data_IF_312782566266
#
_entry.id   IF_312782566266
#
_cell.length_a   1.000
_cell.length_b   1.000
_cell.length_c   1.000
_cell.angle_alpha   90.00
_cell.angle_beta   90.00
_cell.angle_gamma   90.00
#
_symmetry.space_group_name_H-M   'P 1'
#
loop_
_entity.id
_entity.type
_entity.pdbx_description
1 polymer ?
#
# COMPACT_ATOMS: atom_id res chain seq x y z
N UNK A 1 -10.58 2.66 1.58
CA UNK A 1 -9.87 3.82 0.48
C UNK A 1 -10.80 4.60 -0.26
N UNK A 2 -11.59 4.09 -0.90
CA UNK A 2 -12.63 5.44 -1.49
C UNK A 2 -12.87 6.74 -0.49
N UNK A 3 -13.03 6.12 0.49
CA UNK A 3 -13.77 7.45 1.60
C UNK A 3 -12.85 8.62 2.37
N UNK A 4 -11.80 7.77 1.62
CA UNK A 4 -10.21 8.66 2.51
C UNK A 4 -9.81 9.58 1.40
N UNK A 5 -9.45 8.76 -0.25
CA UNK A 5 -9.58 9.83 -1.35
C UNK A 5 -10.36 10.87 -1.48
N UNK A 6 -11.70 10.67 -1.02
CA UNK A 6 -12.70 11.33 -0.77
C UNK A 6 -12.72 12.34 0.51
N UNK A 7 -11.80 12.13 1.58
CA UNK A 7 -11.91 12.91 2.82
C UNK A 7 -10.56 13.90 2.45
N UNK A 8 -9.39 13.01 1.99
CA UNK A 8 -8.17 13.54 1.57
C UNK A 8 -8.46 15.25 0.08
N UNK A 9 -9.67 15.10 -0.08
CA UNK A 9 -10.22 15.75 -2.09
C UNK A 9 -9.16 15.51 -3.01
N UNK A 10 -9.02 14.15 -3.37
CA UNK A 10 -8.13 14.27 -4.24
C UNK A 10 -8.95 13.03 -5.33
N UNK A 11 -8.26 12.92 -6.24
CA UNK A 11 -8.42 11.75 -7.30
C UNK A 11 -7.91 10.61 -6.85
N UNK A 12 -8.22 8.99 -6.89
CA UNK A 12 -7.29 8.29 -6.53
C UNK A 12 -6.21 7.99 -7.50
N UNK A 13 -5.82 8.78 -8.76
CA UNK A 13 -4.35 8.87 -9.64
C UNK A 13 -3.47 9.61 -8.59
N UNK A 14 -3.59 10.51 -7.94
CA UNK A 14 -3.26 11.48 -7.06
C UNK A 14 -2.33 10.74 -5.86
N UNK A 15 -2.47 9.10 -5.71
CA UNK A 15 -1.71 8.31 -5.02
C UNK A 15 -0.10 7.72 -5.77
N UNK A 16 0.82 8.39 -4.58
CA UNK A 16 1.95 7.68 -5.65
C UNK A 16 2.55 5.96 -5.28
N UNK A 17 2.52 5.88 -3.70
CA UNK A 17 2.66 5.01 -2.85
C UNK A 17 1.32 4.38 -2.29
N UNK A 18 1.04 2.82 -2.29
CA UNK A 18 0.45 2.33 -1.20
C UNK A 18 1.07 1.32 -0.43
N UNK A 19 1.35 1.55 0.49
CA UNK A 19 1.62 0.54 1.64
C UNK A 19 0.69 -0.21 2.10
N UNK A 20 0.35 -1.60 1.55
CA UNK A 20 -0.90 -2.20 1.52
C UNK A 20 -0.90 -3.10 2.67
N UNK A 21 -1.66 -3.50 3.37
CA UNK A 21 -2.16 -4.34 4.44
C UNK A 21 -1.71 -6.22 4.18
N UNK A 22 -1.33 -6.22 3.07
CA UNK A 22 -0.60 -7.83 2.44
C UNK A 22 -0.37 -8.61 3.60
N UNK A 23 -1.25 -9.18 3.88
CA UNK A 23 -0.45 -10.12 5.24
C UNK A 23 -0.32 -11.70 4.63
N UNK A 24 0.09 -11.87 3.77
CA UNK A 24 0.72 -13.05 2.82
C UNK A 24 -0.34 -14.02 3.36
N UNK A 25 -1.41 -13.72 3.53
CA UNK A 25 -2.92 -14.57 3.19
C UNK A 25 -3.57 -14.72 2.06
N UNK A 26 -3.82 -15.77 1.28
CA UNK A 26 -4.45 -15.90 -0.35
C UNK A 26 -5.60 -14.96 -0.51
N UNK A 27 -6.13 -14.76 0.14
CA UNK A 27 -7.84 -14.13 0.61
C UNK A 27 -7.29 -12.76 0.27
N UNK A 28 -6.38 -12.38 1.32
CA UNK A 28 -6.34 -10.77 1.95
C UNK A 28 -5.81 -10.44 0.39
N UNK A 29 -4.43 -10.75 0.22
CA UNK A 29 -3.69 -10.45 -0.98
C UNK A 29 -4.46 -10.04 -2.46
N UNK A 30 -5.32 -11.01 -2.75
CA UNK A 30 -6.36 -10.98 -3.41
C UNK A 30 -7.19 -9.94 -3.90
N UNK A 31 -8.12 -10.03 -2.72
CA UNK A 31 -9.15 -8.81 -2.22
C UNK A 31 -8.64 -7.60 -2.37
N UNK A 32 -7.51 -7.01 -1.79
CA UNK A 32 -6.59 -6.34 -1.79
C UNK A 32 -6.45 -5.48 -3.00
N UNK A 33 -5.76 -5.87 -3.82
CA UNK A 33 -5.53 -6.26 -5.20
C UNK A 33 -6.54 -6.01 -6.29
N UNK A 34 -7.15 -6.65 -5.86
CA UNK A 34 -9.21 -6.55 -6.58
C UNK A 34 -9.72 -5.12 -6.00
N UNK A 35 -9.35 -4.16 -5.42
CA UNK A 35 -9.74 -3.24 -4.71
C UNK A 35 -9.21 -2.26 -4.61
N UNK A 36 -7.79 -2.31 -5.27
CA UNK A 36 -6.94 -1.26 -5.59
C UNK A 36 -7.40 -0.99 -6.74
N UNK A 37 -7.50 -2.22 -7.84
CA UNK A 37 -7.77 -1.96 -9.38
C UNK A 37 -9.42 -1.29 -8.88
N UNK A 38 -10.23 -1.83 -8.62
CA UNK A 38 -11.30 -1.44 -8.47
C UNK A 38 -11.70 0.25 -7.93
N UNK A 39 -10.61 0.71 -7.40
CA UNK A 39 -10.73 2.13 -6.96
C UNK A 39 -9.62 3.07 -8.00
N UNK A 40 -8.88 2.76 -8.91
CA UNK A 40 -7.73 3.36 -9.62
C UNK A 40 -7.94 2.78 -11.39
N UNK A 41 -8.75 2.11 -11.38
CA UNK A 41 -8.79 1.79 -13.02
C UNK A 41 -7.50 1.34 -13.68
N UNK A 42 -7.19 1.70 -14.29
CA UNK A 42 -5.48 1.47 -15.04
C UNK A 42 -4.60 2.20 -14.65
N UNK A 43 -4.48 3.21 -13.68
CA UNK A 43 -4.09 3.98 -12.74
C UNK A 43 -3.37 2.94 -11.57
N UNK A 44 -4.07 1.59 -11.67
CA UNK A 44 -3.30 0.59 -10.50
C UNK A 44 -2.51 0.00 -10.91
N UNK A 45 -1.65 0.06 -12.19
CA UNK A 45 -0.88 -0.72 -12.39
C UNK A 45 0.31 0.63 -12.99
N UNK A 46 0.42 1.78 -12.47
CA UNK A 46 1.41 2.95 -12.35
C UNK A 46 1.58 3.13 -10.70
N UNK A 47 0.79 2.85 -10.00
CA UNK A 47 1.18 2.90 -8.30
C UNK A 47 2.45 1.79 -8.25
N UNK A 48 3.12 2.63 -7.07
CA UNK A 48 4.28 1.68 -6.61
C UNK A 48 3.36 0.82 -5.29
N UNK A 49 3.26 -0.18 -4.94
CA UNK A 49 2.73 -0.93 -3.95
C UNK A 49 3.91 -2.00 -3.45
N UNK A 50 3.79 -1.97 -1.76
CA UNK A 50 4.82 -2.62 -1.33
C UNK A 50 3.65 -3.29 0.54
N UNK A 51 4.02 -4.72 0.72
CA UNK A 51 3.51 -5.05 1.47
C UNK A 51 5.24 -5.03 2.85
N UNK A 52 5.02 -4.14 3.47
CA UNK A 52 6.36 -3.92 4.88
C UNK A 52 6.38 -5.48 5.79
N UNK A 53 5.20 -5.81 5.64
CA UNK A 53 5.16 -7.12 6.26
C UNK A 53 5.77 -8.46 6.06
N UNK A 54 6.20 -8.61 5.01
CA UNK A 54 7.26 -9.03 4.33
C UNK A 54 8.23 -9.74 5.38
N UNK A 55 8.70 -8.07 5.81
CA UNK A 55 10.22 -7.70 6.71
C UNK A 55 10.02 -7.79 8.20
N UNK A 56 8.49 -7.51 8.55
CA UNK A 56 7.89 -7.23 9.82
C UNK A 56 7.03 -7.90 10.61
N UNK A 57 6.52 -8.60 9.78
CA UNK A 57 5.91 -10.17 10.17
C UNK A 57 4.70 -9.09 10.47
N UNK A 58 3.60 -10.03 11.11
CA UNK A 58 1.97 -8.88 11.38
C UNK A 58 1.92 -8.80 12.71
N UNK A 59 1.95 -7.75 13.08
CA UNK A 59 2.13 -6.86 14.36
C UNK A 59 0.62 -6.69 14.93
N UNK A 60 0.00 -7.32 14.57
CA UNK A 60 -1.42 -6.95 14.66
C UNK A 60 -1.94 -5.28 14.78
N UNK A 61 -2.34 -4.97 16.18
CA UNK A 61 -3.04 -3.40 16.76
C UNK A 61 -1.81 -2.62 16.19
N UNK A 62 -0.69 -3.21 16.21
CA UNK A 62 0.58 -2.30 16.22
C UNK A 62 0.92 -2.47 14.54
N UNK A 63 0.39 -2.57 13.72
CA UNK A 63 0.71 -2.91 12.49
C UNK A 63 0.85 -1.67 11.66
N UNK A 64 -0.52 -0.83 11.92
CA UNK A 64 -0.96 0.30 11.03
C UNK A 64 -0.42 1.22 11.62
N UNK A 65 -0.17 1.76 13.06
CA UNK A 65 1.11 2.73 13.62
C UNK A 65 2.30 2.83 12.86
N UNK A 66 3.13 1.45 12.78
CA UNK A 66 4.03 1.19 11.93
C UNK A 66 4.30 1.59 10.71
N UNK A 67 3.29 0.98 9.52
CA UNK A 67 2.92 1.09 8.33
C UNK A 67 2.75 2.98 8.06
N UNK A 68 2.31 3.69 8.95
CA UNK A 68 1.67 5.03 8.30
C UNK A 68 3.35 5.17 8.58
N UNK A 69 4.09 5.08 9.62
CA UNK A 69 5.57 5.31 10.01
C UNK A 69 6.10 5.41 8.63
N UNK A 70 5.60 4.37 7.96
CA UNK A 70 7.02 3.31 6.59
C UNK A 70 6.54 4.53 5.45
N UNK A 71 5.25 4.80 5.51
CA UNK A 71 4.30 6.16 4.97
C UNK A 71 5.02 7.44 5.10
N UNK A 72 5.64 7.68 5.82
CA UNK A 72 5.62 9.55 5.72
C UNK A 72 7.41 9.05 5.88
N UNK A 73 8.26 8.05 6.03
CA UNK A 73 8.97 8.10 5.37
C UNK A 73 9.58 7.87 4.37
N UNK A 74 8.76 6.94 3.67
CA UNK A 74 8.75 6.82 2.05
C UNK A 74 8.53 8.40 1.19
N UNK A 75 7.85 9.06 1.66
CA UNK A 75 7.42 10.76 1.41
C UNK A 75 8.42 11.56 1.52
N UNK A 76 9.54 11.42 2.78
CA UNK A 76 10.11 12.15 3.53
C UNK A 76 11.53 11.84 2.95
N UNK A 77 11.87 10.50 2.33
CA UNK A 77 13.55 10.36 1.74
C UNK A 77 13.07 9.88 0.35
N UNK A 78 11.79 9.39 -0.18
CA UNK A 78 11.73 9.19 -1.83
C UNK A 78 12.01 7.75 -1.89
N UNK A 79 11.85 7.00 -0.51
CA UNK A 79 12.66 5.53 -0.84
C UNK A 79 11.31 4.83 -0.30
N UNK A 80 11.15 3.71 -1.78
CA UNK A 80 9.75 2.59 -1.19
C UNK A 80 10.55 1.50 -1.00
N UNK A 81 9.90 1.07 0.44
CA UNK A 81 10.41 -0.43 0.84
C UNK A 81 9.92 -1.41 -0.60
N UNK A 82 10.75 -2.68 -0.54
CA UNK A 82 10.75 -3.68 -0.88
C UNK A 82 9.35 -4.46 -0.41
N UNK A 83 8.50 -5.33 -0.95
CA UNK A 83 7.84 -6.36 -0.66
C UNK A 83 9.10 -7.83 -1.11
N UNK A 84 9.98 -8.19 0.13
CA UNK A 84 10.75 -8.99 -0.03
C UNK A 84 10.02 -10.43 -0.36
N UNK A 85 11.15 -11.37 -0.09
CA UNK A 85 10.83 -13.21 -0.29
C UNK A 85 9.76 -13.33 -1.85
N UNK A 86 9.53 -12.20 -2.70
CA UNK A 86 8.82 -12.08 -3.91
C UNK A 86 9.60 -12.78 -5.30
N UNK A 87 8.93 -14.06 -5.45
CA UNK A 87 9.91 -15.31 -6.09
C UNK A 87 8.89 -16.16 -7.13
N UNK A 88 7.26 -15.65 -6.78
CA UNK A 88 6.51 -15.96 -7.95
C UNK A 88 5.48 -14.79 -8.19
N UNK A 89 4.99 -15.20 -9.50
CA UNK A 89 4.03 -14.61 -9.91
C UNK A 89 2.34 -15.07 -9.50
N UNK A 90 1.44 -14.32 -9.11
CA UNK A 90 0.57 -14.73 -9.31
C UNK A 90 -0.21 -13.78 -9.93
N UNK A 91 -1.11 -14.56 -10.78
CA UNK A 91 -2.32 -13.86 -11.57
C UNK A 91 -3.54 -13.15 -10.62
N UNK A 92 -3.58 -13.23 -10.08
CA UNK A 92 -4.38 -12.45 -9.13
C UNK A 92 -3.81 -11.21 -8.10
N UNK A 93 -2.70 -11.18 -8.49
CA UNK A 93 -1.90 -10.64 -7.79
C UNK A 93 -0.72 -10.00 -9.25
N UNK A 94 -1.46 -8.81 -9.84
CA UNK A 94 -0.27 -8.49 -10.99
C UNK A 94 -0.15 -7.17 -11.34
N UNK A 95 -0.15 -6.57 -10.00
CA UNK A 95 0.52 -4.91 -9.98
C UNK A 95 1.92 -5.07 -9.29
N UNK A 96 2.39 -3.99 -9.46
CA UNK A 96 3.35 -3.15 -9.06
C UNK A 96 3.67 -3.61 -7.47
N UNK A 97 4.24 -4.48 -6.89
CA UNK A 97 4.38 -4.80 -5.54
C UNK A 97 6.21 -4.61 -4.81
N UNK A 98 6.51 -3.71 -5.81
CA UNK A 98 8.02 -3.10 -5.65
C UNK A 98 9.02 -4.49 -4.82
N UNK A 99 9.30 -5.62 -5.85
CA UNK A 99 9.72 -6.81 -5.35
C UNK A 99 11.37 -6.83 -5.74
N UNK A 100 11.63 -7.64 -4.14
CA UNK A 100 12.93 -7.57 -3.56
C UNK A 100 13.68 -6.63 -3.44
N UNK A 101 13.62 -5.21 -4.49
CA UNK A 101 14.75 -4.28 -4.29
C UNK A 101 14.07 -3.19 -4.23
N UNK A 102 14.12 -1.91 -2.66
CA UNK A 102 13.81 -1.09 -2.81
C UNK A 102 13.70 0.08 -4.01
N UNK A 103 13.14 0.70 -4.64
CA UNK A 103 12.86 2.03 -5.25
C UNK A 103 12.83 3.36 -4.70
N UNK A 104 13.51 4.18 -5.42
CA UNK A 104 13.17 5.52 -5.21
C UNK A 104 12.54 6.32 -6.37
N UNK A 105 11.37 6.96 -5.89
CA UNK A 105 10.46 7.78 -6.56
C UNK A 105 10.13 9.15 -5.55
N UNK A 106 9.62 10.37 -6.14
CA UNK A 106 9.56 11.39 -5.26
C UNK A 106 7.81 10.85 -5.55
N UNK A 107 7.64 10.97 -3.45
CA UNK A 107 5.70 10.72 -3.19
C UNK A 107 5.22 11.98 -2.66
N UNK A 108 4.50 12.23 -3.23
CA UNK A 108 3.51 13.51 -2.65
C UNK A 108 2.35 13.26 -1.53
N UNK A 109 1.61 11.71 -2.31
CA UNK A 109 0.70 11.11 -1.76
C UNK A 109 0.94 9.93 -1.41
N UNK A 110 1.09 9.33 -0.09
CA UNK A 110 0.94 7.76 0.29
C UNK A 110 -0.03 7.28 1.05
N UNK A 111 -0.38 5.98 0.66
CA UNK A 111 -2.05 5.45 1.56
C UNK A 111 -1.69 4.58 2.47
N UNK A 112 -1.59 4.03 3.47
CA UNK A 112 -1.60 3.22 4.02
C UNK A 112 -3.00 2.29 4.79
N UNK A 113 -3.10 1.00 4.47
CA UNK A 113 -4.01 0.07 4.07
C UNK A 113 -4.19 -0.67 5.76
N UNK A 114 -5.12 -0.83 6.16
CA UNK A 114 -5.59 -1.66 6.96
C UNK A 114 -6.51 -2.60 7.24
N UNK A 115 -6.43 -3.55 6.98
CA UNK A 115 -7.63 -4.64 6.35
C UNK A 115 -7.72 -5.93 7.72
N UNK A 116 -8.57 -5.51 8.52
CA UNK A 116 -8.23 -6.55 10.05
C UNK A 116 -9.51 -7.30 10.25
N UNK A 117 -9.29 -8.30 11.16
CA UNK A 117 -10.65 -9.78 11.31
C UNK A 117 -11.85 -8.67 11.64
N UNK A 118 -13.04 -9.24 12.01
CA UNK A 118 -14.64 -8.62 12.40
C UNK A 118 -15.03 -7.65 11.07
N UNK A 119 -13.87 -7.26 9.63
CA UNK A 119 -14.26 -7.06 8.64
C UNK A 119 -13.78 -5.26 8.55
N UNK A 120 -12.83 -4.70 9.31
CA UNK A 120 -12.64 -3.46 9.96
C UNK A 120 -11.70 -2.99 8.96
N UNK A 121 -11.95 -2.46 8.09
CA UNK A 121 -11.35 -1.88 6.49
C UNK A 121 -10.99 0.15 7.14
N UNK A 122 -9.72 0.30 7.10
CA UNK A 122 -8.92 1.94 7.36
C UNK A 122 -8.05 2.12 6.10
N UNK A 123 -8.53 3.49 6.23
CA UNK A 123 -7.13 3.37 5.18
C UNK A 123 -6.62 5.16 5.13
N UNK A 124 -5.65 4.96 5.22
CA UNK A 124 -5.23 6.82 5.48
C UNK A 124 -4.22 6.99 4.30
N UNK A 125 -4.22 8.50 4.14
CA UNK A 125 -3.52 9.31 3.05
C UNK A 125 -2.66 10.11 3.53
N UNK A 126 -1.07 10.25 4.16
CA UNK A 126 -0.35 10.82 4.24
C UNK A 126 0.20 11.67 3.20
N UNK A 127 0.08 12.97 2.85
CA UNK A 127 0.87 13.90 2.47
C UNK A 127 2.31 14.72 2.83
N UNK A 128 2.79 15.04 1.52
CA UNK A 128 3.95 15.80 1.83
C UNK A 128 3.38 17.41 2.17
N UNK A 129 4.35 17.92 3.02
CA UNK A 129 3.71 19.04 3.71
C UNK A 129 4.79 20.10 2.66
N UNK A 130 4.29 21.20 2.26
CA UNK A 130 4.49 22.23 1.39
C UNK A 130 4.72 23.51 2.29
#
# INVERSE_FOLDING_TARGET
MKKAVQDAGINPDKIDYINAHGTSTELNDKFETMAIKRLMGDNAYKVLISSTKSMTGHLLGAAGGVEAIVCLMAINEGVIPPTINYEAKDENCDLNYVPNKAVTAEINYAMSNSLGFGGHNASVILKKYE
#
